data_IF_284226934004
#
_entry.id   IF_284226934004
#
_cell.length_a   1.000
_cell.length_b   1.000
_cell.length_c   1.000
_cell.angle_alpha   90.00
_cell.angle_beta   90.00
_cell.angle_gamma   90.00
#
_symmetry.space_group_name_H-M   'P 1'
#
loop_
_entity.id
_entity.type
_entity.pdbx_description
1 polymer ?
#
# COMPACT_ATOMS: atom_id res chain seq x y z
N UNK A 1 -4.99 -9.07 10.10
CA UNK A 1 -4.37 -9.40 8.79
C UNK A 1 -5.65 -10.29 8.53
N UNK A 2 -5.67 -10.36 6.76
CA UNK A 2 -6.66 -11.32 6.50
C UNK A 2 -6.20 -12.47 6.38
N UNK A 3 -6.96 -13.60 6.11
CA UNK A 3 -5.93 -15.26 5.62
C UNK A 3 -6.11 -15.19 4.01
N UNK A 4 -7.59 -14.20 3.17
CA UNK A 4 -6.87 -14.25 2.04
C UNK A 4 -7.43 -12.96 1.31
N UNK A 5 -6.65 -12.45 0.41
CA UNK A 5 -6.11 -10.80 0.15
C UNK A 5 -7.76 -10.66 -0.84
N UNK A 6 -8.43 -9.62 -0.77
CA UNK A 6 -9.81 -9.20 -1.21
C UNK A 6 -9.43 -8.44 -2.17
N UNK A 7 -9.97 -8.68 -3.82
CA UNK A 7 -9.92 -7.48 -4.67
C UNK A 7 -11.13 -7.02 -4.39
N UNK A 8 -10.96 -5.45 -4.99
CA UNK A 8 -12.42 -5.15 -4.68
C UNK A 8 -12.52 -3.86 -5.88
N UNK A 9 -13.34 -3.76 -7.51
CA UNK A 9 -13.30 -2.90 -8.16
C UNK A 9 -13.73 -1.30 -7.38
N UNK A 10 -13.09 -0.80 -7.82
CA UNK A 10 -12.99 0.58 -7.75
C UNK A 10 -13.37 1.49 -8.62
N UNK A 11 -14.40 1.88 -9.16
CA UNK A 11 -14.43 2.30 -10.70
C UNK A 11 -14.03 1.70 -11.76
N UNK A 12 -14.10 1.43 -13.18
CA UNK A 12 -13.92 0.84 -13.97
C UNK A 12 -12.17 0.48 -14.37
N UNK A 13 -11.35 1.94 -13.99
CA UNK A 13 -9.82 1.37 -14.18
C UNK A 13 -9.08 1.73 -12.59
N UNK A 14 -9.76 0.76 -11.89
CA UNK A 14 -9.25 0.75 -10.59
C UNK A 14 -9.70 -0.68 -10.06
N UNK A 15 -8.69 -1.46 -9.03
CA UNK A 15 -8.90 -2.12 -7.80
C UNK A 15 -8.10 -2.12 -6.93
N UNK A 16 -9.10 -2.41 -5.68
CA UNK A 16 -8.52 -2.03 -4.32
C UNK A 16 -8.02 -3.78 -3.98
N UNK A 17 -6.84 -3.64 -3.50
CA UNK A 17 -6.09 -4.83 -2.80
C UNK A 17 -6.02 -4.71 -1.51
N UNK A 18 -7.15 -5.50 -1.01
CA UNK A 18 -7.10 -5.29 0.45
C UNK A 18 -6.62 -6.41 1.72
N UNK A 19 -5.73 -6.14 2.20
CA UNK A 19 -4.72 -7.09 3.15
C UNK A 19 -5.62 -7.29 4.69
N UNK A 20 -6.33 -6.33 5.23
CA UNK A 20 -7.03 -6.42 6.55
C UNK A 20 -7.95 -5.06 6.73
N UNK A 21 -8.35 -5.25 8.43
CA UNK A 21 -9.20 -4.26 8.72
C UNK A 21 -8.84 -3.87 9.36
N UNK A 22 -7.46 -3.02 10.23
CA UNK A 22 -6.49 -2.17 10.91
C UNK A 22 -5.50 -1.65 10.25
N UNK A 23 -4.96 -0.65 11.28
CA UNK A 23 -4.16 -0.14 11.47
C UNK A 23 -2.61 -0.85 11.67
N UNK A 24 -1.90 -1.76 11.07
CA UNK A 24 -0.86 -2.59 11.21
C UNK A 24 0.74 -2.49 10.22
N UNK A 25 1.42 -2.55 11.49
CA UNK A 25 2.91 -2.24 10.49
C UNK A 25 2.91 -3.83 10.17
N UNK A 26 2.64 -4.90 10.24
CA UNK A 26 2.64 -5.67 9.08
C UNK A 26 2.46 -5.90 7.84
N UNK A 27 0.76 -5.17 8.12
CA UNK A 27 0.04 -5.11 6.67
C UNK A 27 1.28 -3.85 6.28
N UNK A 28 1.49 -2.87 6.62
CA UNK A 28 1.56 -1.90 5.81
C UNK A 28 2.91 -2.55 5.39
N UNK A 29 3.75 -3.01 6.04
CA UNK A 29 5.24 -3.97 5.40
C UNK A 29 4.77 -4.56 4.08
N UNK A 30 3.84 -5.46 4.47
CA UNK A 30 3.15 -6.71 2.97
C UNK A 30 3.13 -5.75 1.88
N UNK A 31 2.20 -4.45 2.30
CA UNK A 31 1.88 -2.90 1.15
C UNK A 31 3.23 -3.26 0.58
N UNK A 32 3.98 -2.73 1.39
CA UNK A 32 5.57 -1.94 0.54
C UNK A 32 6.28 -3.10 -0.15
N UNK A 33 6.05 -4.52 0.48
CA UNK A 33 7.04 -5.26 -0.29
C UNK A 33 6.10 -5.97 -1.95
N UNK A 34 4.95 -5.78 -1.39
CA UNK A 34 3.78 -6.07 -2.70
C UNK A 34 3.92 -5.15 -4.19
N UNK A 35 4.08 -3.34 -3.82
CA UNK A 35 4.08 -2.25 -4.30
C UNK A 35 5.79 -2.29 -5.41
N UNK A 36 6.59 -2.69 -4.55
CA UNK A 36 8.02 -2.72 -4.40
C UNK A 36 8.11 -3.94 -6.14
N UNK A 37 7.38 -5.17 -5.36
CA UNK A 37 7.74 -6.50 -6.29
C UNK A 37 6.56 -6.21 -8.03
N UNK A 38 5.39 -5.64 -7.61
CA UNK A 38 4.55 -5.02 -8.91
C UNK A 38 4.93 -4.11 -9.68
N UNK A 39 5.81 -3.00 -9.03
CA UNK A 39 6.76 -1.92 -9.93
C UNK A 39 8.06 -2.59 -10.95
N UNK A 40 9.03 -3.65 -9.63
CA UNK A 40 9.64 -3.95 -10.57
C UNK A 40 9.03 -5.23 -11.85
N UNK A 41 8.07 -5.98 -11.67
CA UNK A 41 7.47 -6.71 -12.67
C UNK A 41 7.45 -5.81 -13.88
N UNK A 42 6.98 -4.29 -13.68
CA UNK A 42 6.20 -3.67 -15.14
C UNK A 42 5.60 -4.19 -15.67
N UNK A 43 4.42 -4.74 -15.11
CA UNK A 43 3.27 -5.36 -16.02
C UNK A 43 2.41 -4.12 -16.90
N UNK A 44 2.56 -4.30 -18.34
CA UNK A 44 1.77 -3.45 -18.97
C UNK A 44 0.28 -3.70 -18.96
N UNK A 45 -0.31 -1.81 -18.91
CA UNK A 45 -1.23 -1.78 -18.15
C UNK A 45 -1.75 -1.44 -16.64
N UNK A 46 -0.48 -1.82 -16.27
CA UNK A 46 -0.29 -0.59 -14.77
C UNK A 46 0.02 0.65 -14.83
N UNK A 47 -0.96 1.19 -14.61
CA UNK A 47 -0.89 3.21 -14.86
C UNK A 47 -0.06 3.79 -13.23
N UNK A 48 -0.90 3.42 -12.02
CA UNK A 48 -0.63 3.76 -11.16
C UNK A 48 -0.36 2.71 -9.99
N UNK A 49 0.06 2.55 -8.75
CA UNK A 49 -0.08 2.15 -7.27
C UNK A 49 0.23 3.32 -6.28
N UNK A 50 -0.71 2.62 -5.64
CA UNK A 50 -1.38 3.91 -4.34
C UNK A 50 -1.43 3.34 -3.27
N UNK A 51 0.02 3.26 -2.04
CA UNK A 51 -0.52 2.23 -0.94
C UNK A 51 -1.15 2.87 -0.12
N UNK A 52 -2.06 2.36 0.91
CA UNK A 52 -2.53 3.19 2.34
C UNK A 52 -1.81 2.40 3.46
N UNK A 53 -2.63 2.87 4.86
CA UNK A 53 -2.39 2.03 5.78
C UNK A 53 -2.46 0.45 5.57
N UNK A 54 -3.45 0.11 4.92
CA UNK A 54 -4.52 -1.46 5.10
C UNK A 54 -4.78 -1.98 3.60
N UNK A 55 -4.42 -1.16 2.06
CA UNK A 55 -5.09 -2.03 1.49
C UNK A 55 -4.08 -1.16 0.31
N UNK A 56 -3.90 -1.73 -0.88
CA UNK A 56 -3.11 -0.59 -2.20
C UNK A 56 -4.19 -0.43 -3.28
N UNK A 57 -4.44 0.59 -4.04
CA UNK A 57 -5.30 0.83 -4.62
C UNK A 57 -4.65 0.99 -6.26
N UNK A 58 -4.86 -0.12 -7.49
CA UNK A 58 -4.20 -0.30 -8.44
C UNK A 58 -4.99 0.73 -9.35
N UNK A 59 -4.79 1.18 -10.25
CA UNK A 59 -4.81 1.65 -11.77
C UNK A 59 -4.10 0.92 -12.65
N UNK A 60 -5.09 0.86 -13.72
CA UNK A 60 -5.02 -0.02 -14.60
C UNK A 60 -5.70 0.49 -15.42
N UNK A 61 -5.32 0.12 -17.22
CA UNK A 61 -6.06 -0.16 -18.73
C UNK A 61 -6.78 -0.93 -18.80
N UNK A 62 -8.37 -1.37 -18.87
CA UNK A 62 -8.71 -2.40 -19.28
C UNK A 62 -8.80 -2.74 -20.89
N UNK A 63 -8.08 -1.85 -21.85
CA UNK A 63 -7.72 -2.55 -23.08
C UNK A 63 -6.57 -2.75 -23.52
N UNK A 64 -5.65 -2.81 -22.05
CA UNK A 64 -4.14 -3.73 -22.33
C UNK A 64 -4.34 -4.36 -21.44
N UNK A 65 -5.31 -4.99 -20.26
CA UNK A 65 -4.72 -5.96 -19.36
C UNK A 65 -6.26 -6.22 -18.92
N UNK A 66 -7.51 -7.64 -19.04
CA UNK A 66 -7.92 -7.63 -18.73
C UNK A 66 -8.44 -7.32 -17.35
N UNK A 67 -9.57 -6.87 -16.62
CA UNK A 67 -9.45 -7.22 -14.77
C UNK A 67 -8.85 -8.67 -14.30
N UNK A 68 -9.51 -9.67 -14.81
CA UNK A 68 -9.53 -11.48 -14.14
C UNK A 68 -7.73 -11.74 -14.29
N UNK A 69 -7.14 -11.14 -15.61
CA UNK A 69 -5.44 -11.72 -15.82
C UNK A 69 -4.50 -10.44 -14.98
N UNK A 70 -5.38 -9.08 -14.85
CA UNK A 70 -4.87 -8.93 -13.48
C UNK A 70 -4.72 -9.12 -12.14
N UNK A 71 -5.99 -9.84 -11.40
CA UNK A 71 -6.17 -10.29 -10.82
C UNK A 71 -5.21 -11.24 -10.65
N UNK A 72 -5.07 -12.26 -11.57
CA UNK A 72 -4.69 -13.80 -11.77
C UNK A 72 -3.20 -13.56 -11.53
N UNK A 73 -2.50 -12.57 -12.35
CA UNK A 73 -1.34 -11.78 -11.63
C UNK A 73 -0.95 -11.31 -10.40
N UNK A 74 -1.75 -10.38 -9.88
CA UNK A 74 -1.79 -9.80 -8.07
C UNK A 74 -1.79 -11.19 -7.49
N UNK A 75 -2.69 -11.68 -7.53
CA UNK A 75 -3.17 -12.97 -6.26
C UNK A 75 -1.86 -14.03 -6.89
N UNK A 76 -0.89 -14.62 -8.32
CA UNK A 76 0.17 -15.12 -8.12
C UNK A 76 1.26 -14.60 -7.98
N UNK A 77 1.84 -13.26 -7.89
CA UNK A 77 2.86 -12.17 -7.62
C UNK A 77 2.77 -12.47 -5.53
N UNK A 78 1.52 -12.19 -5.05
CA UNK A 78 1.24 -12.31 -3.91
C UNK A 78 1.49 -13.54 -2.82
N UNK A 79 1.43 -14.53 -3.79
CA UNK A 79 1.74 -15.77 -2.36
C UNK A 79 2.73 -15.72 -2.90
N UNK A 80 3.84 -15.58 -3.95
CA UNK A 80 5.22 -15.65 -3.25
C UNK A 80 5.74 -14.50 -2.47
N UNK A 81 6.28 -16.24 -1.04
CA UNK A 81 6.78 -15.45 0.16
C UNK A 81 7.90 -14.58 -0.24
N UNK A 82 8.22 -13.28 -0.22
CA UNK A 82 9.27 -12.62 -0.02
C UNK A 82 9.73 -13.16 1.23
N UNK A 83 11.25 -13.51 0.81
CA UNK A 83 11.78 -13.78 2.47
C UNK A 83 11.94 -11.98 2.20
N UNK A 84 11.61 -11.36 3.82
CA UNK A 84 12.23 -10.63 4.58
C UNK A 84 13.63 -10.01 4.02
N UNK A 85 14.19 -9.35 2.89
CA UNK A 85 15.00 -8.87 2.91
C UNK A 85 15.07 -7.74 3.91
N UNK A 86 16.24 -7.21 4.60
CA UNK A 86 16.14 -6.49 5.39
C UNK A 86 15.87 -5.07 5.05
N UNK A 87 15.11 -4.83 4.89
CA UNK A 87 14.74 -3.51 4.68
C UNK A 87 15.81 -1.82 4.89
N UNK A 88 16.34 -1.42 3.85
CA UNK A 88 17.06 -0.56 4.75
C UNK A 88 16.74 0.36 5.03
N UNK A 89 16.72 0.68 6.50
CA UNK A 89 15.64 1.71 6.89
C UNK A 89 16.11 2.69 7.10
N UNK A 90 15.46 4.18 6.03
CA UNK A 90 15.69 5.64 6.08
C UNK A 90 15.17 6.09 7.24
N UNK A 91 15.81 6.41 8.40
CA UNK A 91 15.65 7.80 9.56
C UNK A 91 15.69 8.85 8.57
N UNK A 92 14.65 9.55 8.72
CA UNK A 92 14.47 10.91 8.29
C UNK A 92 14.43 11.96 9.74
N UNK A 93 15.24 13.00 10.09
CA UNK A 93 14.98 13.86 11.09
C UNK A 93 13.71 15.36 10.39
N UNK A 94 12.91 15.70 11.23
CA UNK A 94 12.30 16.81 10.98
C UNK A 94 12.44 17.84 12.19
N UNK A 95 12.84 18.98 12.43
CA UNK A 95 13.02 19.50 13.58
C UNK A 95 11.67 20.06 13.48
N UNK A 96 10.74 20.04 14.79
CA UNK A 96 9.66 20.63 14.70
C UNK A 96 9.71 21.30 16.62
N UNK A 97 9.51 22.68 16.42
CA UNK A 97 9.16 23.98 17.33
C UNK A 97 7.44 23.74 17.73
N UNK A 98 7.80 22.99 19.59
CA UNK A 98 6.63 22.60 19.99
C UNK A 98 5.93 23.94 21.04
N UNK A 99 4.58 23.79 20.95
CA UNK A 99 3.70 24.78 21.56
C UNK A 99 3.91 26.44 21.00
N UNK A 100 3.34 27.27 22.03
CA UNK A 100 3.36 28.72 21.75
C UNK A 100 2.29 28.94 20.89
N UNK A 101 2.80 29.93 19.92
CA UNK A 101 1.74 30.29 18.75
C UNK A 101 1.93 29.33 17.86
N UNK A 102 2.96 28.41 17.69
CA UNK A 102 3.33 27.25 16.63
C UNK A 102 2.69 26.16 17.07
N UNK A 103 2.18 26.13 17.82
CA UNK A 103 1.35 24.72 18.48
C UNK A 103 0.46 24.83 19.91
N UNK A 104 -1.21 26.14 19.55
CA UNK A 104 -1.29 27.03 20.25
C UNK A 104 -2.19 25.53 21.19
N UNK A 105 -2.80 24.38 20.38
CA UNK A 105 -3.35 23.32 20.99
C UNK A 105 -2.35 22.37 22.01
N UNK A 106 -1.67 22.19 22.18
CA UNK A 106 -0.78 21.44 23.15
C UNK A 106 -1.02 21.68 24.70
N UNK A 107 -1.45 22.26 24.88
CA UNK A 107 -1.94 22.69 26.16
C UNK A 107 -3.04 21.80 27.00
N UNK A 108 -3.79 21.99 25.91
CA UNK A 108 -5.60 20.95 25.46
C UNK A 108 -5.09 19.73 25.34
N UNK A 109 -3.76 19.14 24.39
CA UNK A 109 -3.62 17.78 24.09
C UNK A 109 -3.06 17.23 25.54
N UNK A 110 -2.57 18.12 26.15
CA UNK A 110 -1.79 17.34 27.50
C UNK A 110 -2.70 17.88 29.09
N UNK A 111 -3.64 18.07 28.86
CA UNK A 111 -4.58 17.49 29.91
C UNK A 111 -5.38 16.82 29.73
#
# INVERSE_FOLDING_TARGET
MYEKIKYLSAGDKAVVMEFGNEISKEINAKIRNVVKSIDEAKIDGIEELLPTYRSLMIMYEPLRIEYSELISTLDSMSSKQVESQDEEIRIVEFPTVYGGEYGPDINFVAE
#
